data_IF_356869912679
#
_entry.id   IF_356869912679
#
_cell.length_a   1.000
_cell.length_b   1.000
_cell.length_c   1.000
_cell.angle_alpha   90.00
_cell.angle_beta   90.00
_cell.angle_gamma   90.00
#
_symmetry.space_group_name_H-M   'P 1'
#
loop_
_entity.id
_entity.type
_entity.pdbx_description
1 polymer ?
#
# COMPACT_ATOMS: atom_id res chain seq x y z
N UNK A 1 15.82 -7.38 7.90
CA UNK A 1 14.29 -7.39 8.08
C UNK A 1 14.15 -8.58 7.36
N UNK A 2 12.88 -9.47 7.95
CA UNK A 2 12.73 -10.78 7.68
C UNK A 2 11.10 -10.55 7.16
N UNK A 3 10.75 -11.65 5.93
CA UNK A 3 9.40 -11.63 5.66
C UNK A 3 8.34 -12.18 6.74
N UNK A 4 7.45 -11.80 6.67
CA UNK A 4 6.33 -11.55 7.41
C UNK A 4 5.89 -13.06 7.47
N UNK A 5 5.72 -13.67 6.49
CA UNK A 5 4.95 -14.85 6.21
C UNK A 5 6.11 -16.37 6.59
N UNK A 6 7.28 -16.29 6.10
CA UNK A 6 8.29 -17.32 6.71
C UNK A 6 9.25 -16.73 6.80
N UNK A 7 10.01 -16.28 7.87
CA UNK A 7 11.01 -15.53 8.71
C UNK A 7 12.40 -15.33 7.77
N UNK A 8 12.09 -16.04 6.10
CA UNK A 8 13.74 -15.42 5.76
C UNK A 8 13.85 -14.22 5.53
N UNK A 9 14.95 -13.66 4.94
CA UNK A 9 15.48 -12.52 4.27
C UNK A 9 14.21 -11.70 3.45
N UNK A 10 13.73 -10.71 3.65
CA UNK A 10 13.47 -9.63 2.84
C UNK A 10 13.98 -9.05 2.05
N UNK A 11 13.48 -9.25 0.75
CA UNK A 11 13.84 -8.09 -0.44
C UNK A 11 13.32 -6.99 -0.54
N UNK A 12 12.25 -6.67 0.09
CA UNK A 12 11.53 -5.46 0.45
C UNK A 12 10.85 -4.85 1.37
N UNK A 13 10.00 -3.97 1.31
CA UNK A 13 8.84 -3.50 2.08
C UNK A 13 7.44 -3.31 1.73
N UNK A 14 6.72 -3.84 2.19
CA UNK A 14 5.19 -3.57 1.93
C UNK A 14 5.00 -1.91 1.75
N UNK A 15 4.85 -1.40 0.99
CA UNK A 15 4.44 -0.02 0.80
C UNK A 15 3.14 0.60 1.88
N UNK A 16 2.34 -0.24 2.10
CA UNK A 16 0.97 -0.14 2.85
C UNK A 16 1.32 -0.36 4.54
N UNK A 17 2.42 -1.45 4.56
CA UNK A 17 1.85 -1.69 6.02
C UNK A 17 3.48 -2.34 7.07
N UNK A 18 4.52 -1.54 6.30
CA UNK A 18 6.01 -1.62 6.55
C UNK A 18 6.04 -2.79 6.62
N UNK A 19 5.57 -4.08 6.80
CA UNK A 19 6.19 -5.37 6.50
C UNK A 19 7.39 -5.77 6.03
N UNK A 20 7.91 -6.57 6.05
CA UNK A 20 9.16 -7.18 5.11
C UNK A 20 8.76 -8.15 4.43
N UNK A 21 8.87 -8.35 2.78
CA UNK A 21 8.13 -9.30 1.83
C UNK A 21 9.68 -10.25 1.55
N UNK A 22 9.67 -11.07 1.22
CA UNK A 22 10.61 -12.03 0.51
C UNK A 22 10.06 -12.50 -0.84
N UNK A 23 10.85 -12.71 -1.89
CA UNK A 23 10.94 -12.77 -3.39
C UNK A 23 9.64 -13.86 -3.60
N UNK A 24 9.18 -14.94 -2.87
CA UNK A 24 8.44 -15.65 -2.80
C UNK A 24 6.75 -15.68 -2.46
N UNK A 25 6.58 -14.17 -1.25
CA UNK A 25 5.26 -14.05 -0.98
C UNK A 25 5.29 -12.38 -1.84
N UNK A 26 6.09 -11.65 -2.25
CA UNK A 26 6.46 -10.74 -2.79
C UNK A 26 4.57 -10.50 -4.11
N UNK A 27 3.76 -9.46 -3.58
CA UNK A 27 2.77 -9.57 -4.47
C UNK A 27 2.65 -8.18 -5.03
N UNK A 28 1.75 -7.79 -6.01
CA UNK A 28 1.56 -6.23 -6.23
C UNK A 28 0.44 -5.83 -6.03
N UNK A 29 -0.28 -4.31 -6.08
CA UNK A 29 -0.89 -3.64 -5.66
C UNK A 29 -1.01 -2.37 -6.10
N UNK A 30 -1.88 -1.51 -7.06
CA UNK A 30 -1.90 0.08 -7.16
C UNK A 30 -2.04 0.85 -5.98
N UNK A 31 -0.54 1.68 -5.82
CA UNK A 31 -0.75 2.64 -4.88
C UNK A 31 -1.12 4.04 -5.21
N UNK A 32 -1.68 5.13 -5.29
CA UNK A 32 -2.05 6.22 -5.30
C UNK A 32 -0.77 7.10 -4.59
N UNK A 33 -0.05 7.47 -5.67
CA UNK A 33 1.22 8.66 -5.78
C UNK A 33 0.84 10.32 -4.64
N UNK A 34 -0.04 10.39 -5.88
CA UNK A 34 -0.36 11.52 -5.51
C UNK A 34 -2.11 12.03 -6.35
N UNK A 35 -2.08 13.23 -5.97
CA UNK A 35 -3.80 13.54 -6.66
C UNK A 35 -3.63 15.07 -6.28
N UNK A 36 -4.33 15.39 -8.10
CA UNK A 36 -4.15 16.82 -8.23
C UNK A 36 -5.64 16.98 -8.81
N UNK A 37 -5.94 18.43 -8.31
CA UNK A 37 -7.29 18.93 -8.31
C UNK A 37 -6.96 19.93 -9.71
N UNK A 38 -7.98 19.19 -10.82
CA UNK A 38 -8.50 20.06 -11.91
C UNK A 38 -9.30 20.83 -11.57
N UNK A 39 -10.20 21.98 -12.30
CA UNK A 39 -11.33 22.58 -12.27
C UNK A 39 -12.23 21.67 -11.74
N UNK A 40 -12.79 20.62 -12.45
CA UNK A 40 -14.06 19.58 -12.72
C UNK A 40 -13.78 18.46 -12.22
N UNK A 41 -12.07 18.15 -12.66
CA UNK A 41 -11.81 16.76 -12.25
C UNK A 41 -10.64 16.34 -11.20
N UNK A 42 -10.71 15.05 -10.69
CA UNK A 42 -9.46 15.15 -9.53
C UNK A 42 -8.65 14.08 -10.62
N UNK A 43 -7.47 14.25 -10.84
CA UNK A 43 -6.40 13.32 -11.67
C UNK A 43 -5.78 12.95 -10.46
N UNK A 44 -5.13 11.40 -11.06
CA UNK A 44 -4.15 10.65 -9.75
C UNK A 44 -3.07 9.50 -10.23
N UNK A 45 -1.63 10.31 -9.74
CA UNK A 45 -0.71 9.27 -10.11
C UNK A 45 -0.43 7.89 -9.37
N UNK A 46 -0.50 7.20 -10.07
CA UNK A 46 -0.40 5.75 -9.35
C UNK A 46 0.40 5.13 -9.97
N UNK A 47 1.37 4.29 -8.63
CA UNK A 47 2.17 3.06 -9.25
C UNK A 47 1.73 1.63 -9.07
N UNK A 48 1.19 1.38 -10.47
CA UNK A 48 0.71 0.33 -10.48
C UNK A 48 0.77 -1.14 -9.50
N UNK A 49 2.26 -0.56 -9.37
CA UNK A 49 2.99 -2.48 -8.92
C UNK A 49 3.56 -2.36 -7.71
N UNK A 50 3.12 -1.30 -6.68
CA UNK A 50 3.53 -1.34 -5.88
C UNK A 50 3.68 -2.76 -4.78
N UNK A 51 4.87 -2.67 -3.90
CA UNK A 51 5.26 -3.97 -3.72
C UNK A 51 3.98 -4.14 -1.81
N UNK A 52 3.02 -5.55 -2.08
CA UNK A 52 2.23 -5.53 -1.32
C UNK A 52 2.79 -6.68 -0.88
N UNK A 53 2.34 -7.18 0.70
CA UNK A 53 2.85 -8.21 1.29
C UNK A 53 1.65 -9.42 1.06
N UNK A 54 0.33 -9.03 0.38
CA UNK A 54 -0.31 -9.85 0.38
C UNK A 54 -1.66 -10.48 1.88
N UNK A 55 -1.29 -9.44 2.75
CA UNK A 55 -1.71 -9.77 4.16
C UNK A 55 -2.40 -8.61 4.74
N UNK A 56 -2.14 -7.38 4.62
CA UNK A 56 -2.26 -6.19 4.71
C UNK A 56 -3.81 -5.75 4.24
N UNK A 57 -5.14 -5.94 4.06
CA UNK A 57 -6.35 -5.25 3.64
C UNK A 57 -6.01 -3.63 3.72
N UNK A 58 -6.34 -3.06 3.27
CA UNK A 58 -6.61 -1.58 3.44
C UNK A 58 -8.38 -1.76 3.82
N UNK A 59 -8.78 -1.16 5.06
CA UNK A 59 -10.02 -1.01 5.06
C UNK A 59 -11.03 -0.63 4.02
N UNK A 60 -12.11 -1.38 3.74
CA UNK A 60 -13.12 -1.16 2.19
C UNK A 60 -13.91 0.31 2.59
N UNK A 61 -14.35 0.63 3.88
CA UNK A 61 -14.90 2.11 4.37
C UNK A 61 -14.28 2.75 4.58
N UNK A 62 -14.18 4.18 4.14
CA UNK A 62 -13.54 5.29 4.73
C UNK A 62 -14.28 5.32 6.48
N UNK A 63 -13.39 6.13 7.54
CA UNK A 63 -13.60 6.08 9.03
C UNK A 63 -13.94 7.76 8.49
N UNK A 64 -15.20 7.90 9.20
CA UNK A 64 -15.70 9.71 9.64
C UNK A 64 -14.37 9.76 10.82
N UNK A 65 -13.76 11.17 10.79
CA UNK A 65 -13.17 11.95 12.10
C UNK A 65 -13.62 13.06 12.40
N UNK A 66 -14.32 12.88 12.76
CA UNK A 66 -15.47 14.26 13.81
C UNK A 66 -14.44 14.97 14.57
N UNK A 67 -13.55 14.96 15.05
CA UNK A 67 -12.44 15.39 15.78
C UNK A 67 -11.63 16.58 15.17
N UNK A 68 -11.45 16.30 13.58
CA UNK A 68 -11.15 16.93 12.70
C UNK A 68 -11.41 18.16 12.09
N UNK A 69 -12.88 18.17 12.19
CA UNK A 69 -14.33 18.94 11.61
C UNK A 69 -13.73 20.35 11.83
#
# INVERSE_FOLDING_TARGET
>A
MDCWHCRKTAVGTCRFCGRGVCENHAQTQPYILELFKKRETTQVLVVEDALYCGACTPRPDPLDLPELD
#
